data_IF_092827031937
#
_entry.id   IF_092827031937
#
_cell.length_a   1.000
_cell.length_b   1.000
_cell.length_c   1.000
_cell.angle_alpha   90.00
_cell.angle_beta   90.00
_cell.angle_gamma   90.00
#
_symmetry.space_group_name_H-M   'P 1'
#
loop_
_entity.id
_entity.type
_entity.pdbx_description
1 polymer ?
#
# COMPACT_ATOMS: atom_id res chain seq x y z
N UNK A 1 -19.75 -17.04 15.49
CA UNK A 1 -18.39 -17.11 14.86
C UNK A 1 -18.76 -15.62 14.04
N UNK A 2 -17.59 -14.51 14.74
CA UNK A 2 -17.53 -13.17 14.51
C UNK A 2 -17.01 -12.90 13.05
N UNK A 3 -18.08 -11.86 12.37
CA UNK A 3 -18.09 -11.85 10.76
C UNK A 3 -17.52 -10.47 10.85
N UNK A 4 -16.14 -10.05 10.32
CA UNK A 4 -15.40 -8.87 10.17
C UNK A 4 -15.77 -8.53 8.69
N UNK A 5 -15.58 -7.44 7.86
CA UNK A 5 -15.95 -6.79 6.80
C UNK A 5 -14.67 -6.05 6.28
N UNK A 6 -13.68 -6.54 5.41
CA UNK A 6 -12.62 -5.58 5.17
C UNK A 6 -13.06 -4.86 3.65
N UNK A 7 -13.08 -3.67 4.10
CA UNK A 7 -13.40 -2.39 3.22
C UNK A 7 -12.27 -2.40 1.76
N UNK A 8 -12.01 -3.78 1.28
CA UNK A 8 -11.19 -3.40 0.26
C UNK A 8 -12.02 -4.13 -1.37
N UNK A 9 -11.91 -3.31 -2.04
CA UNK A 9 -11.68 -4.59 -3.19
C UNK A 9 -10.91 -5.45 -4.21
N UNK A 10 -9.95 -4.77 -3.52
CA UNK A 10 -8.35 -5.52 -4.14
C UNK A 10 -8.21 -7.28 -3.16
N UNK A 11 -8.36 -8.21 -4.02
CA UNK A 11 -8.43 -9.36 -3.98
C UNK A 11 -7.47 -9.83 -3.35
N UNK A 12 -5.72 -9.38 -3.64
CA UNK A 12 -4.66 -9.58 -2.90
C UNK A 12 -4.57 -9.13 -1.19
N UNK A 13 -5.10 -8.11 -1.76
CA UNK A 13 -5.18 -7.61 -0.11
C UNK A 13 -5.80 -8.62 0.88
N UNK A 14 -7.29 -8.67 0.17
CA UNK A 14 -8.34 -9.57 1.30
C UNK A 14 -7.58 -11.11 1.65
N UNK A 15 -6.87 -11.81 0.38
CA UNK A 15 -6.13 -13.09 0.57
C UNK A 15 -5.17 -12.63 1.74
N UNK A 16 -4.14 -12.14 1.77
CA UNK A 16 -3.41 -11.37 2.62
C UNK A 16 -3.56 -11.50 4.22
N UNK A 17 -5.29 -10.38 4.31
CA UNK A 17 -5.49 -10.38 5.33
C UNK A 17 -6.20 -11.38 6.06
N UNK A 18 -6.71 -12.20 4.88
CA UNK A 18 -7.45 -13.67 5.59
C UNK A 18 -6.73 -14.84 6.09
N UNK A 19 -5.66 -14.86 5.51
CA UNK A 19 -4.03 -15.67 5.94
C UNK A 19 -4.14 -15.01 7.45
N UNK A 20 -3.36 -14.06 7.85
CA UNK A 20 -3.08 -13.15 8.76
C UNK A 20 -3.73 -13.04 10.07
N UNK A 21 -4.83 -12.97 9.91
CA UNK A 21 -6.04 -13.45 11.00
C UNK A 21 -6.91 -14.58 10.81
N UNK A 22 -6.48 -15.72 10.19
CA UNK A 22 -7.22 -16.87 10.45
C UNK A 22 -7.04 -17.54 12.00
N UNK A 23 -5.53 -17.19 12.32
CA UNK A 23 -5.41 -17.71 13.34
C UNK A 23 -6.39 -17.28 15.10
N UNK A 24 -6.63 -16.37 14.58
CA UNK A 24 -8.06 -15.48 15.83
C UNK A 24 -9.40 -16.03 14.92
N UNK A 25 -9.59 -16.65 14.29
CA UNK A 25 -10.94 -17.39 14.48
C UNK A 25 -12.10 -16.61 13.64
N UNK A 26 -11.69 -15.31 13.11
CA UNK A 26 -12.07 -14.26 12.51
C UNK A 26 -12.74 -15.00 11.28
N UNK A 27 -13.86 -14.71 10.91
CA UNK A 27 -14.27 -14.76 9.51
C UNK A 27 -14.35 -13.55 9.04
N UNK A 28 -13.69 -13.36 8.08
CA UNK A 28 -13.05 -12.44 7.22
C UNK A 28 -13.81 -11.74 6.13
N UNK A 29 -14.56 -11.21 5.64
CA UNK A 29 -15.61 -10.84 4.27
C UNK A 29 -15.39 -10.01 3.65
N UNK A 30 -14.37 -10.13 2.40
CA UNK A 30 -14.87 -9.16 1.03
C UNK A 30 -15.42 -7.97 1.13
N UNK A 31 -15.91 -6.94 0.37
CA UNK A 31 -16.76 -6.33 -0.23
C UNK A 31 -17.46 -6.39 -1.04
N UNK A 32 -16.82 -7.54 -2.09
CA UNK A 32 -17.09 -8.35 -2.76
C UNK A 32 -18.07 -9.54 -2.58
N UNK A 33 -17.88 -10.16 -0.98
CA UNK A 33 -18.62 -10.92 -0.56
C UNK A 33 -20.21 -11.09 -0.32
N UNK A 34 -20.73 -9.05 -0.12
CA UNK A 34 -21.70 -8.61 0.01
C UNK A 34 -22.28 -8.38 -0.93
N UNK A 35 -23.97 -8.39 -0.42
CA UNK A 35 -25.33 -8.36 -1.26
C UNK A 35 -25.54 -7.31 -1.98
N UNK A 36 -25.04 -6.09 -0.90
CA UNK A 36 -25.58 -4.55 -1.67
C UNK A 36 -24.41 -4.16 -2.53
N UNK A 37 -24.63 -2.96 -3.22
CA UNK A 37 -24.01 -2.68 -4.21
C UNK A 37 -22.80 -1.23 -3.17
N UNK A 38 -21.89 -1.96 -4.16
CA UNK A 38 -20.51 -1.36 -3.63
C UNK A 38 -20.02 0.01 -3.56
N UNK A 39 -20.14 1.38 -2.93
CA UNK A 39 -20.11 2.44 -3.17
C UNK A 39 -18.62 2.77 -3.89
N UNK A 40 -18.31 3.78 -4.69
CA UNK A 40 -17.07 4.12 -5.30
C UNK A 40 -16.88 5.50 -3.88
N UNK A 41 -15.68 4.67 -3.06
CA UNK A 41 -14.81 6.00 -2.32
C UNK A 41 -14.19 6.57 -2.78
N UNK A 42 -14.31 7.95 -2.76
CA UNK A 42 -13.09 9.03 -2.59
C UNK A 42 -12.03 9.20 -1.93
N UNK A 43 -11.16 8.84 -2.17
CA UNK A 43 -9.81 8.62 -1.21
C UNK A 43 -9.56 10.44 -1.17
N UNK A 44 -9.95 10.79 -0.46
CA UNK A 44 -9.62 12.34 -0.72
C UNK A 44 -8.15 13.19 0.64
N UNK A 45 -7.92 11.86 1.61
CA UNK A 45 -7.47 11.87 2.44
C UNK A 45 -5.69 12.71 1.78
N UNK A 46 -4.66 12.98 3.05
CA UNK A 46 -3.99 13.28 3.11
C UNK A 46 -2.98 11.99 3.27
N UNK A 47 -3.16 11.76 3.94
CA UNK A 47 -2.34 10.31 4.46
C UNK A 47 -3.12 8.74 4.43
N UNK A 48 -2.64 7.79 4.86
CA UNK A 48 -3.15 6.46 4.94
C UNK A 48 -4.50 6.11 6.18
N UNK A 49 -3.92 6.90 7.13
CA UNK A 49 -4.89 6.70 7.99
C UNK A 49 -6.33 7.89 8.11
N UNK A 50 -6.05 9.00 7.27
CA UNK A 50 -7.27 9.70 6.53
C UNK A 50 -8.06 9.20 5.90
N UNK A 51 -7.58 8.11 4.64
CA UNK A 51 -7.89 7.32 3.51
C UNK A 51 -8.67 5.87 4.27
N UNK A 52 -8.22 5.35 5.16
CA UNK A 52 -8.50 4.30 5.89
C UNK A 52 -10.19 4.09 6.75
N UNK A 53 -9.89 5.89 6.88
CA UNK A 53 -10.88 6.12 8.27
C UNK A 53 -12.26 6.91 6.88
N UNK A 54 -12.17 7.27 5.88
CA UNK A 54 -13.00 7.46 5.11
C UNK A 54 -13.25 6.41 4.38
N UNK A 55 -12.66 5.27 4.31
CA UNK A 55 -13.05 4.05 3.50
C UNK A 55 -14.07 3.53 4.68
N UNK A 56 -13.77 3.03 6.18
CA UNK A 56 -14.55 2.21 6.54
C UNK A 56 -15.69 2.82 6.94
N UNK A 57 -15.54 4.32 7.67
CA UNK A 57 -16.82 4.90 8.00
C UNK A 57 -17.74 4.88 6.77
N UNK A 58 -17.48 5.18 5.60
CA UNK A 58 -18.87 4.96 3.98
C UNK A 58 -18.67 3.48 4.46
N UNK A 59 -18.35 2.44 4.28
CA UNK A 59 -18.54 1.34 4.61
C UNK A 59 -19.57 0.34 5.39
N UNK A 60 -19.17 1.04 6.69
CA UNK A 60 -19.80 1.30 7.77
C UNK A 60 -21.07 1.40 8.05
N UNK A 61 -21.40 2.40 7.06
CA UNK A 61 -22.70 3.44 6.83
C UNK A 61 -23.73 2.52 6.26
N UNK A 62 -23.12 1.79 5.60
CA UNK A 62 -23.69 1.29 3.95
C UNK A 62 -24.07 -0.62 5.35
N UNK A 63 -22.84 -0.98 5.43
CA UNK A 63 -23.51 -2.56 5.50
C UNK A 63 -23.64 -2.54 6.79
N UNK A 64 -23.76 -1.57 7.93
CA UNK A 64 -24.22 -1.91 9.50
C UNK A 64 -23.23 -2.61 10.47
N UNK A 65 -22.39 -3.65 10.00
CA UNK A 65 -21.28 -4.65 10.71
C UNK A 65 -20.13 -3.75 10.58
N UNK A 66 -19.39 -4.59 11.90
CA UNK A 66 -18.28 -4.36 12.02
C UNK A 66 -17.07 -4.65 10.53
N UNK A 67 -16.41 -3.37 10.58
CA UNK A 67 -15.75 -3.54 8.88
C UNK A 67 -14.72 -2.63 9.43
N UNK A 68 -13.58 -3.16 8.76
CA UNK A 68 -12.41 -2.06 8.62
C UNK A 68 -11.57 -2.07 7.64
N UNK A 69 -11.20 -0.71 7.57
CA UNK A 69 -10.42 -0.32 6.06
C UNK A 69 -8.74 0.11 6.60
N UNK A 70 -8.31 -0.81 5.66
CA UNK A 70 -6.30 0.12 5.69
C UNK A 70 -6.45 0.63 4.58
N UNK A 71 -5.00 1.85 4.64
CA UNK A 71 -4.94 2.14 3.39
C UNK A 71 -3.15 2.30 3.79
N UNK A 72 -2.06 2.60 2.54
CA UNK A 72 -1.08 2.12 2.48
C UNK A 72 -0.25 3.26 1.90
N UNK A 73 0.80 3.97 2.65
CA UNK A 73 2.26 4.56 1.75
C UNK A 73 3.24 4.41 1.65
N UNK A 74 3.99 4.42 0.62
CA UNK A 74 5.42 4.12 0.10
C UNK A 74 6.43 5.67 0.46
N UNK A 75 7.16 5.34 1.31
CA UNK A 75 8.35 6.22 2.13
C UNK A 75 9.91 5.66 1.35
N UNK A 76 10.55 6.57 1.14
CA UNK A 76 11.87 6.26 0.41
C UNK A 76 12.54 7.45 1.43
N UNK A 77 13.51 6.39 1.84
CA UNK A 77 14.99 7.19 2.98
C UNK A 77 15.71 7.96 1.19
N UNK A 78 16.12 9.39 2.03
CA UNK A 78 16.93 9.97 1.17
C UNK A 78 16.62 10.86 -0.09
N UNK A 79 15.07 10.84 -0.40
CA UNK A 79 14.46 11.44 -1.58
C UNK A 79 13.67 12.70 -1.01
N UNK A 80 14.10 13.86 -1.59
CA UNK A 80 13.68 14.76 -1.35
C UNK A 80 12.19 14.73 -1.11
N UNK A 81 11.22 15.47 -0.20
CA UNK A 81 9.96 15.47 0.04
C UNK A 81 8.97 15.65 -1.13
N UNK A 82 9.24 16.28 -2.18
CA UNK A 82 8.72 16.50 -3.13
C UNK A 82 8.17 15.43 -4.24
N UNK A 83 9.04 14.44 -3.77
CA UNK A 83 9.21 13.10 -4.88
C UNK A 83 8.63 11.92 -4.02
N UNK A 84 8.66 12.28 -2.38
CA UNK A 84 7.97 11.05 -1.78
C UNK A 84 6.59 10.85 -2.50
N UNK A 85 6.31 9.31 -2.76
CA UNK A 85 5.16 8.87 -3.11
C UNK A 85 3.93 9.01 -2.22
N UNK A 86 4.71 8.69 -0.98
CA UNK A 86 3.59 8.43 0.03
C UNK A 86 2.39 7.89 -0.44
N UNK A 87 0.76 8.54 -0.21
CA UNK A 87 -0.35 7.58 -0.95
C UNK A 87 -0.71 7.52 -2.20
N UNK A 88 0.50 8.26 -2.59
CA UNK A 88 0.34 7.95 -4.14
C UNK A 88 1.09 7.43 -5.22
N UNK A 89 1.41 6.17 -4.59
CA UNK A 89 2.66 5.86 -5.10
C UNK A 89 2.50 5.25 -6.87
N UNK A 90 0.96 5.59 -7.40
CA UNK A 90 0.57 5.05 -8.90
C UNK A 90 0.29 6.21 -9.43
N UNK A 91 0.94 7.50 -8.81
CA UNK A 91 0.50 8.87 -9.49
C UNK A 91 2.05 9.13 -9.53
N UNK A 92 2.23 10.34 -10.40
CA UNK A 92 3.67 10.94 -11.00
C UNK A 92 3.34 12.31 -10.00
N UNK A 93 4.86 12.56 -9.18
CA UNK A 93 4.72 13.31 -8.46
C UNK A 93 4.76 14.71 -9.17
N UNK A 94 3.18 15.99 -8.16
CA UNK A 94 3.06 16.86 -9.15
C UNK A 94 4.24 18.04 -8.61
N UNK A 95 4.84 18.41 -9.47
CA UNK A 95 5.94 19.26 -9.48
C UNK A 95 5.74 20.60 -9.87
N UNK A 96 6.41 21.55 -9.64
CA UNK A 96 6.57 23.12 -10.31
C UNK A 96 7.31 22.70 -11.06
N UNK A 97 7.50 23.87 -11.96
CA UNK A 97 8.32 24.06 -13.44
C UNK A 97 9.90 23.68 -12.54
N UNK A 98 10.40 24.66 -11.40
CA UNK A 98 11.38 24.98 -10.98
C UNK A 98 11.82 23.75 -10.51
N UNK A 99 11.12 22.68 -9.74
CA UNK A 99 11.31 21.26 -9.30
C UNK A 99 12.05 20.60 -10.95
N UNK A 100 11.29 20.54 -11.70
CA UNK A 100 12.03 19.40 -12.98
C UNK A 100 12.87 19.94 -13.37
N UNK A 101 13.59 21.51 -13.34
CA UNK A 101 14.21 21.85 -13.70
C UNK A 101 15.53 21.22 -12.96
N UNK A 102 15.69 20.92 -11.60
CA UNK A 102 16.25 20.46 -10.65
C UNK A 102 16.58 18.83 -11.09
N UNK A 103 15.70 18.09 -11.26
CA UNK A 103 15.86 16.61 -11.45
C UNK A 103 15.79 16.58 -13.34
N UNK A 104 17.00 16.30 -13.29
CA UNK A 104 17.12 15.80 -15.31
C UNK A 104 16.55 14.28 -15.01
N UNK A 105 16.24 13.50 -14.56
CA UNK A 105 15.65 12.33 -15.13
C UNK A 105 14.49 12.42 -15.64
N UNK A 106 13.70 13.33 -14.73
CA UNK A 106 12.46 13.51 -14.80
C UNK A 106 11.69 14.54 -16.28
N UNK A 107 12.89 15.30 -16.65
CA UNK A 107 12.80 15.44 -18.04
C UNK A 107 12.54 14.82 -19.47
N UNK A 108 13.45 13.48 -18.82
CA UNK A 108 13.10 12.27 -20.10
C UNK A 108 11.46 11.78 -20.01
N UNK A 109 11.66 11.80 -19.35
CA UNK A 109 9.96 10.65 -18.32
C UNK A 109 8.75 11.70 -18.90
N UNK A 110 9.29 13.18 -18.79
CA UNK A 110 8.15 14.62 -18.85
C UNK A 110 7.78 15.03 -20.02
N UNK A 111 8.01 14.62 -21.11
CA UNK A 111 8.66 14.77 -22.65
C UNK A 111 7.36 14.05 -23.03
N UNK A 112 7.37 12.51 -23.10
CA UNK A 112 6.44 11.92 -23.66
C UNK A 112 5.08 11.77 -22.87
N UNK A 113 5.13 12.74 -21.53
CA UNK A 113 3.37 12.31 -20.52
C UNK A 113 3.28 13.47 -20.22
N UNK A 114 3.13 14.73 -20.66
CA UNK A 114 2.43 15.83 -20.38
C UNK A 114 0.84 16.02 -20.83
N UNK A 115 0.80 15.11 -21.49
CA UNK A 115 -1.03 14.56 -21.51
C UNK A 115 -1.76 13.84 -20.46
N UNK A 116 -0.70 13.52 -19.40
CA UNK A 116 -0.95 12.42 -18.20
C UNK A 116 -0.76 12.88 -16.78
N UNK A 117 -0.57 14.39 -16.78
CA UNK A 117 -0.95 14.68 -15.33
C UNK A 117 -2.11 14.85 -14.52
N UNK A 118 -1.53 14.05 -13.40
CA UNK A 118 -2.99 13.45 -12.64
C UNK A 118 -3.18 11.70 -13.05
N UNK A 119 -2.98 11.44 -14.28
CA UNK A 119 -3.31 9.80 -14.47
C UNK A 119 -2.34 8.51 -13.56
N UNK A 120 -3.06 8.04 -13.25
CA UNK A 120 -2.08 6.69 -12.86
C UNK A 120 -1.20 6.02 -13.83
N UNK A 121 0.14 5.86 -13.43
CA UNK A 121 1.12 5.10 -14.13
C UNK A 121 0.34 3.58 -14.41
N UNK A 122 0.58 3.12 -15.65
CA UNK A 122 0.71 1.58 -15.49
C UNK A 122 2.05 1.33 -15.03
N UNK A 123 1.71 -0.10 -14.98
CA UNK A 123 2.75 -1.29 -14.44
C UNK A 123 4.40 -0.86 -14.67
N UNK A 124 4.11 -0.68 -16.22
CA UNK A 124 5.35 -0.36 -16.83
C UNK A 124 5.87 0.51 -16.64
N UNK A 125 5.11 1.80 -16.41
CA UNK A 125 5.66 3.45 -16.19
C UNK A 125 6.18 3.49 -14.77
N UNK A 126 5.59 2.70 -13.98
CA UNK A 126 5.70 2.69 -12.45
C UNK A 126 6.92 1.85 -11.82
N UNK A 127 7.62 0.90 -12.79
CA UNK A 127 8.89 0.22 -13.14
C UNK A 127 9.79 1.67 -13.40
N UNK A 128 9.74 2.00 -14.32
CA UNK A 128 10.45 2.85 -15.01
C UNK A 128 10.70 4.32 -14.27
N UNK A 129 9.90 4.49 -13.59
CA UNK A 129 9.56 5.83 -12.66
C UNK A 129 10.84 5.57 -11.47
N UNK A 130 10.23 4.60 -10.74
CA UNK A 130 10.91 4.52 -9.52
C UNK A 130 12.55 3.65 -9.83
N UNK A 131 12.51 3.16 -10.88
CA UNK A 131 14.10 2.47 -11.35
C UNK A 131 14.74 3.52 -11.51
N UNK A 132 14.84 4.60 -12.72
CA UNK A 132 15.49 6.18 -12.50
C UNK A 132 15.38 6.94 -11.26
N UNK A 133 14.50 6.83 -10.46
CA UNK A 133 14.55 7.71 -9.09
C UNK A 133 15.66 6.70 -8.15
N UNK A 134 15.50 5.67 -8.19
CA UNK A 134 16.93 4.47 -7.62
C UNK A 134 18.24 4.95 -8.49
N UNK A 135 18.38 5.47 -9.41
CA UNK A 135 19.05 5.07 -10.44
C UNK A 135 19.87 7.16 -9.78
N UNK A 136 19.11 8.18 -9.91
CA UNK A 136 19.43 9.34 -9.15
C UNK A 136 19.59 9.35 -7.87
N UNK A 137 19.42 8.51 -7.15
CA UNK A 137 19.78 8.84 -5.54
C UNK A 137 20.40 7.66 -5.20
N UNK A 138 20.79 6.67 -5.91
CA UNK A 138 21.22 5.57 -5.35
C UNK A 138 19.94 4.28 -5.04
N UNK A 139 20.73 3.35 -4.37
CA UNK A 139 19.34 2.31 -3.71
C UNK A 139 18.67 2.66 -2.84
N UNK A 140 17.51 2.92 -2.67
CA UNK A 140 16.44 4.03 -2.00
C UNK A 140 16.13 2.51 -1.17
N UNK A 141 16.16 2.71 0.01
CA UNK A 141 15.59 2.19 1.22
C UNK A 141 14.15 3.02 1.47
N UNK A 142 13.23 1.28 1.15
CA UNK A 142 11.83 1.52 0.84
C UNK A 142 10.86 1.09 2.26
N UNK A 143 9.76 1.82 2.66
CA UNK A 143 9.04 1.09 3.40
C UNK A 143 7.19 1.30 3.03
N UNK A 144 6.65 0.81 3.15
CA UNK A 144 5.15 0.74 3.04
C UNK A 144 4.48 0.66 4.33
N UNK A 145 4.02 1.91 4.83
CA UNK A 145 3.50 2.33 6.03
C UNK A 145 1.71 2.18 6.36
N UNK A 146 1.53 1.19 7.20
CA UNK A 146 -0.06 0.90 6.43
C UNK A 146 -0.79 1.68 7.91
N UNK A 147 -2.00 2.11 7.87
CA UNK A 147 -2.98 3.05 8.45
C UNK A 147 -3.97 2.06 8.77
N UNK A 148 -4.89 1.48 9.60
CA UNK A 148 -6.01 0.86 10.11
C UNK A 148 -7.06 1.80 10.34
N UNK A 149 -8.48 1.57 10.29
CA UNK A 149 -9.60 2.19 11.22
C UNK A 149 -10.68 1.39 10.96
N UNK A 150 -10.90 0.89 11.96
CA UNK A 150 -11.94 -0.53 12.40
C UNK A 150 -13.24 0.53 13.24
N UNK A 151 -14.19 0.46 12.43
CA UNK A 151 -15.92 1.02 13.57
C UNK A 151 -16.27 -0.75 13.72
N UNK A 152 -16.04 -0.85 14.97
CA UNK A 152 -17.26 -2.03 15.40
C UNK A 152 -18.40 -1.70 15.95
N UNK A 153 -18.39 -0.42 16.57
CA UNK A 153 -20.05 0.22 16.23
C UNK A 153 -19.85 1.73 15.78
N UNK A 154 -20.69 2.61 15.62
CA UNK A 154 -20.71 3.91 15.97
C UNK A 154 -20.31 4.57 16.58
N UNK A 155 -20.02 4.00 18.03
CA UNK A 155 -19.45 4.94 19.15
C UNK A 155 -18.29 3.74 19.47
N UNK A 156 -18.22 2.91 18.87
CA UNK A 156 -16.67 2.25 19.18
C UNK A 156 -15.66 2.04 17.51
N UNK A 157 -14.91 3.12 17.63
CA UNK A 157 -13.85 3.21 16.64
C UNK A 157 -12.84 3.08 17.21
N UNK A 158 -12.31 2.66 16.03
CA UNK A 158 -10.35 2.58 16.82
C UNK A 158 -9.48 2.15 15.60
N UNK A 159 -8.43 3.19 16.06
CA UNK A 159 -7.40 3.41 14.50
C UNK A 159 -5.90 2.98 15.50
N UNK A 160 -5.12 2.33 14.12
CA UNK A 160 -3.73 2.26 14.29
C UNK A 160 -2.81 2.77 13.06
N UNK A 161 -1.96 3.81 13.38
CA UNK A 161 -0.74 3.62 12.13
C UNK A 161 0.86 3.27 13.11
N UNK A 162 0.43 2.51 13.29
CA UNK A 162 1.67 1.97 15.00
C UNK A 162 2.49 1.64 13.59
N UNK A 163 4.32 1.53 13.58
CA UNK A 163 5.15 0.93 12.67
C UNK A 163 4.91 -0.59 12.83
N UNK A 164 3.90 -1.22 13.47
CA UNK A 164 3.80 -2.76 13.57
C UNK A 164 3.15 -3.24 12.57
N UNK A 165 2.33 -2.36 12.48
CA UNK A 165 1.21 -2.80 10.94
C UNK A 165 2.28 -2.44 9.83
N UNK A 166 3.08 -1.78 9.61
CA UNK A 166 4.08 -1.41 8.47
C UNK A 166 4.97 -2.64 8.09
N UNK A 167 5.39 -3.21 6.59
CA UNK A 167 6.13 -3.62 6.52
C UNK A 167 7.34 -3.96 6.63
N UNK A 168 8.38 -5.25 6.13
CA UNK A 168 9.49 -4.91 6.21
C UNK A 168 10.48 -3.81 5.87
N UNK A 169 11.08 -3.00 5.71
CA UNK A 169 12.05 -2.17 5.05
C UNK A 169 13.10 -3.38 3.92
N UNK A 170 12.86 -2.70 2.49
CA UNK A 170 13.50 -2.81 1.48
C UNK A 170 13.95 -1.76 0.70
N UNK A 171 14.84 -2.66 0.07
CA UNK A 171 15.61 -1.79 -1.01
C UNK A 171 15.03 -1.61 -2.74
N UNK A 172 14.96 -0.26 -3.31
CA UNK A 172 14.36 -0.20 -4.55
C UNK A 172 15.75 0.34 -5.04
N UNK A 173 15.83 -0.72 -6.54
CA UNK A 173 16.77 -0.71 -7.66
C UNK A 173 16.66 -0.36 -8.37
N UNK A 174 17.64 0.26 -9.60
CA UNK A 174 17.36 0.66 -10.81
C UNK A 174 17.94 -0.27 -11.75
N UNK A 175 18.13 -1.73 -11.72
CA UNK A 175 18.23 -2.53 -12.39
C UNK A 175 16.50 -3.53 -12.19
N UNK A 176 15.75 -3.38 -13.19
CA UNK A 176 14.56 -4.61 -12.51
C UNK A 176 14.62 -6.00 -13.11
N UNK A 177 14.57 -6.95 -12.13
CA UNK A 177 14.31 -8.08 -12.38
C UNK A 177 13.55 -8.60 -14.07
N UNK A 178 14.05 -9.59 -14.37
CA UNK A 178 13.49 -10.48 -15.97
C UNK A 178 11.86 -10.65 -15.45
N UNK A 179 11.79 -11.23 -14.89
CA UNK A 179 10.36 -11.20 -14.10
C UNK A 179 9.69 -10.14 -13.95
N UNK A 180 8.39 -10.65 -14.17
CA UNK A 180 7.34 -9.25 -13.61
C UNK A 180 5.80 -10.12 -13.61
N UNK A 181 4.99 -9.63 -12.76
CA UNK A 181 3.85 -9.71 -11.93
C UNK A 181 2.92 -8.93 -12.50
N UNK A 182 1.62 -9.35 -12.94
CA UNK A 182 0.70 -7.53 -13.36
C UNK A 182 0.24 -7.48 -12.04
N UNK A 183 0.00 -6.07 -11.86
CA UNK A 183 -0.46 -5.50 -10.58
C UNK A 183 0.82 -5.16 -9.36
N UNK A 184 1.78 -5.64 -9.40
CA UNK A 184 3.29 -5.59 -8.72
C UNK A 184 4.37 -5.15 -9.30
N UNK A 185 3.96 -3.82 -9.65
CA UNK A 185 5.85 -3.36 -10.73
C UNK A 185 6.62 -2.99 -9.67
N UNK A 186 6.58 -2.95 -8.28
CA UNK A 186 7.78 -2.71 -7.59
C UNK A 186 8.28 -3.66 -7.42
N UNK A 187 7.82 -4.97 -7.28
CA UNK A 187 8.58 -6.44 -6.90
C UNK A 187 9.85 -6.71 -7.69
N UNK A 188 9.73 -6.44 -9.02
CA UNK A 188 10.83 -6.60 -10.13
C UNK A 188 11.64 -5.63 -9.84
N UNK A 189 11.97 -4.65 -9.12
CA UNK A 189 12.87 -3.34 -8.57
C UNK A 189 13.16 -3.81 -6.72
N UNK A 190 12.42 -4.78 -6.52
CA UNK A 190 12.52 -4.72 -4.58
C UNK A 190 13.77 -6.09 -4.50
N UNK A 191 14.38 -5.48 -3.76
CA UNK A 191 15.49 -6.42 -3.13
C UNK A 191 15.28 -6.20 -1.63
N UNK A 192 15.50 -7.85 -0.76
CA UNK A 192 15.54 -7.77 0.48
C UNK A 192 17.01 -7.47 1.19
N UNK A 193 16.73 -6.44 2.23
CA UNK A 193 17.89 -5.89 2.57
C UNK A 193 19.23 -7.28 3.10
N UNK A 194 18.19 -8.05 3.93
CA UNK A 194 19.47 -9.16 4.65
C UNK A 194 20.37 -10.01 3.56
N UNK A 195 19.38 -10.66 2.82
CA UNK A 195 20.12 -11.40 1.54
C UNK A 195 20.34 -10.48 0.10
N UNK A 196 20.36 -9.62 0.31
CA UNK A 196 20.85 -9.01 -1.31
C UNK A 196 20.00 -9.37 -2.41
N UNK A 197 18.93 -10.46 -2.14
CA UNK A 197 18.21 -11.24 -3.23
C UNK A 197 17.09 -9.93 -3.98
N UNK A 198 16.86 -9.79 -5.11
CA UNK A 198 15.55 -9.76 -5.48
C UNK A 198 14.70 -10.52 -4.77
N UNK A 199 13.05 -9.66 -4.64
CA UNK A 199 11.98 -10.48 -4.03
C UNK A 199 11.57 -12.02 -4.91
N UNK A 200 11.19 -11.97 -6.29
CA UNK A 200 11.47 -12.83 -7.10
C UNK A 200 12.32 -14.12 -6.77
N UNK A 201 13.48 -13.61 -6.61
CA UNK A 201 14.49 -14.91 -6.39
C UNK A 201 14.78 -15.33 -4.85
N UNK A 202 13.48 -14.97 -4.01
CA UNK A 202 13.63 -15.28 -2.53
C UNK A 202 12.30 -16.82 -2.35
N UNK A 203 12.72 -17.74 -1.84
CA UNK A 203 11.86 -19.14 -1.56
C UNK A 203 10.44 -18.30 -0.95
N UNK A 204 9.47 -19.02 -1.36
CA UNK A 204 8.27 -18.70 -0.96
C UNK A 204 8.30 -18.31 0.54
N UNK A 205 8.50 -19.14 1.70
CA UNK A 205 8.30 -18.79 2.78
C UNK A 205 9.42 -17.38 3.38
N UNK A 206 9.92 -17.07 2.38
CA UNK A 206 11.39 -15.69 2.51
C UNK A 206 10.37 -14.44 2.62
N UNK A 207 9.49 -14.48 1.20
CA UNK A 207 8.35 -13.71 0.95
C UNK A 207 7.50 -13.18 1.37
N UNK A 208 6.97 -14.49 2.28
CA UNK A 208 6.09 -14.53 2.95
C UNK A 208 6.24 -13.33 4.54
N UNK A 209 7.28 -14.12 4.85
CA UNK A 209 8.25 -13.23 5.95
C UNK A 209 8.41 -11.53 6.01
N UNK A 210 8.58 -10.92 4.55
CA UNK A 210 8.49 -9.75 4.40
C UNK A 210 7.28 -9.42 4.42
N UNK A 211 6.16 -9.86 3.92
CA UNK A 211 4.69 -9.33 4.04
C UNK A 211 4.17 -9.66 5.30
N UNK A 212 4.88 -9.96 6.73
CA UNK A 212 4.51 -10.33 7.87
C UNK A 212 4.19 -8.86 8.62
N UNK A 213 3.13 -8.51 8.85
CA UNK A 213 2.46 -7.40 9.74
C UNK A 213 1.94 -7.70 10.64
N UNK A 214 3.01 -8.29 11.84
CA UNK A 214 1.67 -8.85 13.20
C UNK A 214 1.66 -7.89 13.91
N UNK A 215 1.51 -6.38 13.57
CA UNK A 215 0.62 -5.44 14.38
C UNK A 215 -0.63 -5.59 13.78
N UNK A 216 -1.21 -6.27 13.37
CA UNK A 216 -2.50 -6.43 12.42
C UNK A 216 -3.44 -7.51 13.86
N UNK A 217 -2.55 -8.60 13.97
CA UNK A 217 -3.27 -9.60 14.70
C UNK A 217 -3.49 -8.95 16.36
N UNK A 218 -2.78 -8.31 17.39
CA UNK A 218 -2.27 -7.55 17.98
C UNK A 218 -3.77 -6.51 18.08
N UNK A 219 -3.48 -6.08 16.93
CA UNK A 219 -4.92 -4.88 16.67
C UNK A 219 -5.99 -5.68 16.79
N UNK A 220 -6.11 -6.64 16.19
CA UNK A 220 -7.47 -7.65 16.24
C UNK A 220 -7.60 -8.50 17.64
N UNK A 221 -6.81 -8.67 18.24
CA UNK A 221 -6.87 -9.21 19.19
C UNK A 221 -7.31 -8.28 20.52
N UNK A 222 -7.10 -6.73 20.74
CA UNK A 222 -6.98 -5.55 21.71
C UNK A 222 -8.53 -5.44 21.21
N UNK A 223 -8.79 -5.14 19.60
CA UNK A 223 -9.95 -4.60 19.73
C UNK A 223 -11.40 -5.21 19.13
N UNK A 224 -11.19 -6.29 18.94
CA UNK A 224 -12.71 -7.31 18.23
C UNK A 224 -12.32 -8.65 19.15
N UNK A 225 -11.68 -9.16 19.89
CA UNK A 225 -11.76 -10.00 20.83
C UNK A 225 -13.18 -9.87 21.87
N UNK A 226 -13.90 -11.02 22.22
CA UNK A 226 -14.72 -10.54 23.74
C UNK A 226 -14.28 -9.32 24.51
#
# INVERSE_FOLDING_TARGET
MKVLLYGTTNEGKLLAMKRMLSPLGITLKGLKDMKESIPKVAETGSSPLENARIKAKAYYKIFQIPVFSCDTGLYLEGVPKELQPGIYVRRYPCLQKEQFDKYKFLKSFWKEQRQHYNSEMTDKEMTEYYSKLALEFGELRAQYQNAICFYKSEQEIYESEDSRLSGKPFLLTSKPHPHCQSGFPLDRISIQISSRKYYYDLPESAQDEVALEEGFQEFFIKYFSD
#
